data_IF_737701817282
#
_entry.id   IF_737701817282
#
_cell.length_a   1.000
_cell.length_b   1.000
_cell.length_c   1.000
_cell.angle_alpha   90.00
_cell.angle_beta   90.00
_cell.angle_gamma   90.00
#
_symmetry.space_group_name_H-M   'P 1'
#
loop_
_entity.id
_entity.type
_entity.pdbx_description
1 polymer ?
#
# COMPACT_ATOMS: atom_id res chain seq x y z
N UNK A 1 29.06 -56.69 6.75
CA UNK A 1 29.49 -55.02 6.43
C UNK A 1 28.53 -54.36 7.82
N UNK A 2 28.76 -54.12 9.08
CA UNK A 2 28.06 -54.26 10.19
C UNK A 2 27.46 -52.47 9.73
N UNK A 3 26.26 -52.49 9.90
CA UNK A 3 25.62 -50.78 9.94
C UNK A 3 25.57 -50.76 11.46
N UNK A 4 26.15 -49.73 11.85
CA UNK A 4 26.27 -49.38 13.40
C UNK A 4 25.15 -48.68 13.63
N UNK A 5 24.01 -49.22 14.00
CA UNK A 5 22.30 -48.81 14.40
C UNK A 5 22.45 -47.43 15.23
N UNK A 6 22.73 -46.36 14.73
CA UNK A 6 22.18 -45.23 16.20
C UNK A 6 21.16 -45.15 17.00
N UNK A 7 22.02 -44.84 18.11
CA UNK A 7 21.37 -44.68 19.47
C UNK A 7 19.91 -44.54 19.16
N UNK A 8 18.52 -44.52 20.00
CA UNK A 8 17.15 -44.28 19.58
C UNK A 8 17.46 -42.90 20.33
N UNK A 9 18.07 -41.81 20.80
CA UNK A 9 18.02 -41.21 21.18
C UNK A 9 18.65 -39.87 19.58
N UNK A 10 19.50 -40.06 19.04
CA UNK A 10 20.09 -39.56 17.94
C UNK A 10 18.96 -39.66 16.44
N UNK A 11 18.55 -41.10 17.06
CA UNK A 11 17.64 -41.20 15.68
C UNK A 11 16.33 -40.50 15.91
N UNK A 12 15.44 -40.00 17.01
CA UNK A 12 14.59 -39.67 17.61
C UNK A 12 14.67 -37.97 17.15
N UNK A 13 16.14 -37.43 17.54
CA UNK A 13 16.77 -35.89 16.91
C UNK A 13 16.88 -35.75 15.77
N UNK A 14 17.39 -36.73 14.88
CA UNK A 14 17.97 -37.29 13.37
C UNK A 14 16.16 -36.96 12.62
N UNK A 15 15.50 -37.51 13.07
CA UNK A 15 13.95 -37.51 12.40
C UNK A 15 12.90 -36.35 12.76
N UNK A 16 13.01 -35.38 13.72
CA UNK A 16 13.24 -34.40 14.62
C UNK A 16 13.38 -32.81 13.55
N UNK A 17 15.14 -33.14 12.95
CA UNK A 17 15.27 -31.77 12.38
C UNK A 17 14.70 -32.98 10.78
N UNK A 18 14.74 -33.70 10.36
CA UNK A 18 14.73 -33.65 9.24
C UNK A 18 13.24 -32.92 8.75
N UNK A 19 12.42 -33.87 10.03
CA UNK A 19 10.84 -33.13 9.67
C UNK A 19 10.76 -31.50 9.97
N UNK A 20 11.67 -31.10 10.67
CA UNK A 20 11.70 -29.63 10.12
C UNK A 20 11.87 -28.80 9.36
N UNK A 21 12.86 -29.56 8.46
CA UNK A 21 13.67 -29.04 6.98
C UNK A 21 12.43 -29.78 6.05
N UNK A 22 11.79 -30.71 6.23
CA UNK A 22 10.47 -31.07 5.36
C UNK A 22 9.35 -30.10 5.43
N UNK A 23 9.56 -29.35 6.65
CA UNK A 23 8.26 -28.16 6.66
C UNK A 23 8.59 -26.92 6.42
N UNK A 24 9.68 -26.60 6.42
CA UNK A 24 10.49 -25.51 6.09
C UNK A 24 10.50 -25.24 4.39
N UNK A 25 11.03 -26.75 3.72
CA UNK A 25 10.93 -26.76 2.47
C UNK A 25 9.01 -26.64 1.79
N UNK A 26 8.49 -26.72 2.65
CA UNK A 26 7.13 -26.80 2.11
C UNK A 26 6.35 -25.36 2.21
N UNK A 27 6.98 -24.85 3.10
CA UNK A 27 6.33 -23.56 3.45
C UNK A 27 7.02 -22.49 2.76
N UNK A 28 8.06 -22.70 2.28
CA UNK A 28 9.07 -22.10 1.11
C UNK A 28 8.15 -21.99 -0.19
N UNK A 29 8.09 -23.33 -0.54
CA UNK A 29 7.19 -23.70 -1.92
C UNK A 29 6.01 -23.18 -1.88
N UNK A 30 4.85 -23.10 -0.71
CA UNK A 30 3.69 -22.80 -0.50
C UNK A 30 3.94 -20.95 -0.96
N UNK A 31 5.37 -20.24 -0.04
CA UNK A 31 5.57 -18.87 -0.35
C UNK A 31 5.50 -18.36 -2.06
N UNK A 32 6.44 -18.96 -2.43
CA UNK A 32 7.23 -19.08 -3.84
C UNK A 32 6.17 -19.25 -4.92
N UNK A 33 4.87 -20.43 -4.82
CA UNK A 33 3.75 -20.64 -5.45
C UNK A 33 2.60 -19.31 -5.41
N UNK A 34 2.89 -18.61 -4.28
CA UNK A 34 2.08 -17.72 -4.07
C UNK A 34 2.30 -16.19 -4.11
N UNK A 35 3.76 -15.97 -5.27
CA UNK A 35 4.46 -15.15 -5.27
C UNK A 35 4.88 -14.01 -4.67
N UNK A 36 5.38 -14.74 -2.87
CA UNK A 36 6.23 -14.28 -2.30
C UNK A 36 7.77 -14.41 -2.29
N UNK A 37 8.41 -13.08 -1.98
CA UNK A 37 9.99 -13.45 -1.83
C UNK A 37 10.35 -12.71 -0.52
N UNK A 38 11.50 -12.90 -0.38
CA UNK A 38 12.09 -12.09 0.68
C UNK A 38 13.50 -11.37 0.38
N UNK A 39 13.74 -10.08 1.00
CA UNK A 39 14.92 -9.80 0.92
C UNK A 39 15.23 -8.81 1.85
N UNK A 40 16.33 -9.24 2.00
CA UNK A 40 17.29 -8.55 3.27
C UNK A 40 17.89 -7.34 2.99
N UNK A 41 17.81 -6.25 3.98
CA UNK A 41 18.14 -4.66 3.77
C UNK A 41 17.87 -4.23 5.32
N UNK A 42 18.60 -2.90 5.25
CA UNK A 42 18.23 -1.89 6.35
C UNK A 42 16.73 -0.78 5.86
N UNK A 43 15.91 -0.65 6.84
CA UNK A 43 14.72 -0.32 6.97
C UNK A 43 15.40 1.54 6.78
N UNK A 44 14.48 2.74 5.72
CA UNK A 44 15.02 3.82 5.59
C UNK A 44 13.67 4.67 5.39
N UNK A 45 13.18 5.39 6.35
CA UNK A 45 12.10 6.27 6.32
C UNK A 45 12.32 7.58 5.87
N UNK A 46 11.70 8.22 4.62
CA UNK A 46 11.51 9.26 3.88
C UNK A 46 10.47 10.15 3.71
N UNK A 47 10.54 11.20 3.78
CA UNK A 47 9.17 11.82 3.93
C UNK A 47 8.05 11.35 2.28
N UNK A 48 8.66 10.39 1.46
CA UNK A 48 8.01 9.92 0.27
C UNK A 48 7.41 8.51 0.72
N UNK A 49 8.17 8.03 1.86
CA UNK A 49 7.78 6.45 1.87
C UNK A 49 8.83 5.98 2.57
N UNK A 50 8.17 4.67 2.87
CA UNK A 50 9.29 3.34 3.22
C UNK A 50 10.55 3.17 2.56
N UNK A 51 11.63 3.10 2.45
CA UNK A 51 12.98 2.13 1.51
C UNK A 51 13.33 1.33 1.94
N UNK A 52 13.32 -0.08 1.46
CA UNK A 52 14.18 -1.25 2.30
C UNK A 52 15.81 -1.06 1.34
N UNK A 53 16.65 -0.04 1.90
CA UNK A 53 18.06 -0.56 0.94
C UNK A 53 19.02 -1.76 1.72
N UNK A 54 19.23 -2.62 0.09
CA UNK A 54 19.86 -3.55 0.23
C UNK A 54 21.23 -3.56 0.32
N UNK A 55 22.12 -4.45 0.58
CA UNK A 55 23.60 -4.43 0.57
C UNK A 55 24.26 -4.16 -0.29
N UNK A 56 23.04 -4.05 -1.51
CA UNK A 56 24.17 -3.58 -2.95
C UNK A 56 24.13 -2.39 -2.86
N UNK A 57 23.33 -1.47 -2.37
CA UNK A 57 23.32 0.00 -2.20
C UNK A 57 21.75 0.31 -3.55
N UNK A 58 20.98 -0.27 -3.40
CA UNK A 58 19.65 -0.71 -4.42
C UNK A 58 18.72 -0.59 -2.92
N UNK A 59 17.57 0.88 -3.40
CA UNK A 59 16.44 1.16 -2.58
C UNK A 59 15.27 0.17 -3.60
N UNK A 60 14.50 -0.07 -2.54
CA UNK A 60 12.84 -0.72 -2.97
C UNK A 60 12.19 0.50 -2.42
N UNK A 61 11.20 0.87 -2.91
CA UNK A 61 10.33 1.64 -2.21
C UNK A 61 9.08 0.18 -1.76
N UNK A 62 8.83 0.23 -0.87
CA UNK A 62 8.05 -0.97 -0.04
C UNK A 62 6.60 -0.23 0.64
N UNK A 63 5.36 -0.71 0.09
CA UNK A 63 4.46 -0.43 0.84
C UNK A 63 3.72 -1.53 1.35
N UNK A 64 3.07 -0.74 2.46
CA UNK A 64 2.37 -2.24 3.22
C UNK A 64 1.34 -3.02 2.65
N UNK A 65 1.52 -4.07 2.36
CA UNK A 65 0.15 -4.96 2.69
C UNK A 65 0.09 -6.07 4.01
N UNK A 66 0.68 -5.93 4.11
CA UNK A 66 0.15 -6.32 5.95
C UNK A 66 -1.30 -6.20 6.15
N UNK A 67 -1.84 -7.51 6.60
CA UNK A 67 -3.24 -7.95 7.11
C UNK A 67 -3.84 -6.82 8.24
N UNK A 68 -3.38 -6.43 8.89
CA UNK A 68 -3.41 -5.61 10.17
C UNK A 68 -3.19 -3.79 9.84
N UNK A 69 -2.65 -3.65 8.79
CA UNK A 69 -2.62 -2.05 8.16
C UNK A 69 -1.93 -1.20 9.11
N UNK A 70 -0.47 -1.45 9.53
CA UNK A 70 0.63 -0.85 10.05
C UNK A 70 1.60 -1.25 10.11
N UNK A 71 2.46 -2.27 9.15
CA UNK A 71 3.53 -3.24 9.45
C UNK A 71 5.01 -2.38 9.79
N UNK A 72 4.69 -0.82 9.46
CA UNK A 72 5.97 -0.24 9.67
C UNK A 72 5.91 0.44 10.93
N UNK A 73 5.48 0.74 11.92
CA UNK A 73 4.75 1.74 13.02
C UNK A 73 5.63 1.54 13.93
N UNK A 74 6.37 -0.25 13.89
CA UNK A 74 7.44 -0.54 15.70
C UNK A 74 8.67 -0.42 15.13
N UNK A 75 8.81 0.40 14.07
CA UNK A 75 10.47 0.24 13.25
C UNK A 75 11.14 1.61 13.25
N UNK A 76 12.29 1.36 12.96
CA UNK A 76 13.02 2.59 12.91
C UNK A 76 14.49 3.10 12.01
N UNK A 77 14.74 3.97 11.61
CA UNK A 77 15.49 4.38 10.64
C UNK A 77 16.88 2.91 11.13
N UNK A 78 17.32 2.28 9.57
CA UNK A 78 18.67 1.78 10.32
C UNK A 78 17.83 0.02 10.61
N UNK A 79 16.79 -0.07 11.06
CA UNK A 79 16.71 -1.83 11.33
C UNK A 79 17.06 -2.35 10.30
N UNK A 80 18.02 -3.24 10.45
CA UNK A 80 18.10 -4.43 9.59
C UNK A 80 17.33 -5.56 9.96
N UNK A 81 16.44 -5.69 8.61
CA UNK A 81 15.14 -6.81 8.92
C UNK A 81 15.42 -7.87 6.90
N UNK A 82 14.95 -8.91 7.80
CA UNK A 82 14.54 -9.58 6.42
C UNK A 82 12.74 -8.97 6.05
N UNK A 83 12.48 -8.35 5.10
CA UNK A 83 11.25 -8.42 4.84
C UNK A 83 10.72 -9.80 3.70
N UNK A 84 9.94 -10.02 3.93
CA UNK A 84 9.04 -10.64 3.00
C UNK A 84 7.71 -9.75 2.39
N UNK A 85 8.04 -9.91 1.06
CA UNK A 85 7.51 -9.29 0.40
C UNK A 85 6.36 -9.99 -0.87
N UNK A 86 5.70 -9.42 -1.49
CA UNK A 86 4.82 -9.45 -2.82
C UNK A 86 6.19 -9.75 -4.10
N UNK A 87 5.59 -9.55 -5.11
CA UNK A 87 6.59 -9.05 -6.36
C UNK A 87 7.14 -8.05 -6.70
N UNK A 88 8.55 -8.13 -6.41
CA UNK A 88 9.13 -6.85 -7.22
C UNK A 88 8.64 -6.07 -8.46
N UNK A 89 8.39 -5.14 -8.68
CA UNK A 89 7.84 -4.56 -9.72
C UNK A 89 8.87 -3.42 -10.58
N UNK A 90 10.04 -3.95 -11.29
CA UNK A 90 10.71 -3.37 -11.84
C UNK A 90 10.11 -1.83 -12.52
N UNK A 91 9.92 -1.10 -11.56
CA UNK A 91 9.76 0.16 -11.45
C UNK A 91 10.48 1.03 -11.31
N UNK A 92 10.76 2.65 -11.25
CA UNK A 92 12.35 3.14 -10.49
C UNK A 92 11.27 4.32 -10.02
N UNK A 93 11.70 4.32 -9.06
CA UNK A 93 12.29 3.62 -8.30
C UNK A 93 11.59 1.95 -8.34
N UNK A 94 12.51 1.36 -7.41
CA UNK A 94 11.53 -0.39 -7.50
C UNK A 94 10.85 -0.57 -6.43
N UNK A 95 9.69 -1.31 -6.83
CA UNK A 95 8.36 -0.91 -5.85
C UNK A 95 8.58 -2.76 -5.46
N UNK A 96 7.47 -2.80 -4.13
CA UNK A 96 7.04 -4.19 -3.78
C UNK A 96 6.24 -3.74 -2.20
N UNK A 97 5.63 -4.83 -2.34
CA UNK A 97 4.51 -5.12 -1.02
C UNK A 97 5.17 -5.57 -0.06
N UNK A 98 5.39 -4.60 0.91
CA UNK A 98 5.73 -5.72 2.15
C UNK A 98 4.81 -6.22 3.18
N UNK A 99 4.54 -7.40 3.69
CA UNK A 99 4.08 -8.58 3.88
C UNK A 99 4.46 -8.66 5.75
N UNK A 100 5.53 -8.91 5.79
CA UNK A 100 6.46 -9.86 7.23
C UNK A 100 7.59 -8.44 7.48
N UNK A 101 7.55 -8.70 8.27
CA UNK A 101 9.56 -7.84 9.13
C UNK A 101 9.53 -8.81 9.71
N UNK A 102 10.85 -9.41 9.64
CA UNK A 102 11.82 -9.73 10.86
C UNK A 102 12.82 -9.16 11.34
N UNK A 103 13.10 -8.54 12.28
CA UNK A 103 13.99 -7.71 13.00
C UNK A 103 15.23 -8.44 12.87
N UNK A 104 16.49 -8.52 12.05
CA UNK A 104 17.90 -8.93 12.26
C UNK A 104 18.81 -8.43 13.37
N UNK A 105 18.78 -7.35 13.43
CA UNK A 105 19.49 -5.37 14.34
C UNK A 105 18.94 -4.73 14.39
N UNK A 106 18.81 -4.28 15.49
CA UNK A 106 17.64 -3.21 15.21
C UNK A 106 19.06 -1.88 15.23
N UNK A 107 18.41 -0.08 14.63
CA UNK A 107 18.87 0.88 14.08
C UNK A 107 19.00 1.44 15.39
N UNK A 108 19.55 2.77 15.26
CA UNK A 108 20.45 3.13 16.25
C UNK A 108 18.65 4.99 15.86
N UNK A 109 17.90 4.49 14.82
CA UNK A 109 16.96 5.56 14.11
C UNK A 109 17.67 7.05 13.38
N UNK A 110 19.17 7.01 13.60
CA UNK A 110 20.25 7.97 12.92
C UNK A 110 20.55 7.52 11.45
N UNK A 111 20.61 6.64 11.00
CA UNK A 111 20.91 5.93 9.65
C UNK A 111 20.30 6.92 8.22
N UNK A 112 21.18 7.16 7.68
CA UNK A 112 20.64 7.62 5.96
C UNK A 112 21.24 6.78 5.01
N UNK A 113 21.08 6.20 4.55
CA UNK A 113 21.41 5.66 3.12
C UNK A 113 22.53 6.90 2.42
N UNK A 114 23.58 6.42 1.67
CA UNK A 114 24.18 7.06 0.89
C UNK A 114 23.85 7.72 -0.23
N UNK A 115 24.25 8.91 -0.91
CA UNK A 115 24.00 9.83 -1.84
C UNK A 115 23.82 8.76 -3.49
N UNK A 116 24.67 7.74 -3.64
CA UNK A 116 24.86 7.06 -4.99
C UNK A 116 24.29 5.79 -4.81
N UNK A 117 23.42 5.42 -3.48
CA UNK A 117 22.11 4.61 -3.59
C UNK A 117 21.14 4.45 -4.90
N UNK A 118 20.99 3.08 -5.08
CA UNK A 118 20.34 3.35 -6.91
C UNK A 118 18.94 3.42 -6.82
N UNK A 119 18.38 3.94 -7.09
CA UNK A 119 16.89 4.16 -6.97
C UNK A 119 16.42 5.01 -5.51
N UNK A 120 17.06 5.43 -4.77
CA UNK A 120 16.81 6.84 -3.95
C UNK A 120 16.93 8.02 -4.48
N UNK A 121 15.65 8.61 -3.70
CA UNK A 121 15.51 9.69 -4.94
C UNK A 121 16.03 10.34 -6.33
N UNK A 122 15.62 9.86 -7.25
CA UNK A 122 14.97 10.37 -8.47
C UNK A 122 14.08 11.67 -8.45
N UNK A 123 14.18 12.67 -9.07
CA UNK A 123 12.76 13.52 -9.00
C UNK A 123 11.91 13.34 -10.03
N UNK A 124 11.09 12.15 -8.99
CA UNK A 124 9.97 12.40 -9.96
C UNK A 124 9.09 13.55 -10.26
N UNK A 125 8.38 13.33 -11.51
CA UNK A 125 7.43 14.69 -11.39
C UNK A 125 6.27 14.56 -10.66
N UNK A 126 5.86 15.67 -9.24
CA UNK A 126 4.57 16.22 -8.68
C UNK A 126 4.00 16.45 -9.47
N UNK A 127 2.89 16.42 -9.22
CA UNK A 127 1.53 16.15 -10.26
C UNK A 127 0.99 17.00 -9.25
N UNK A 128 0.46 18.18 -9.98
CA UNK A 128 -0.64 19.01 -9.21
C UNK A 128 -1.93 18.46 -9.22
N UNK A 129 -2.51 18.78 -7.98
CA UNK A 129 -3.78 17.83 -8.29
C UNK A 129 -4.72 18.58 -7.24
N UNK A 130 -6.16 18.47 -7.28
CA UNK A 130 -7.27 18.60 -6.31
C UNK A 130 -7.66 17.65 -5.74
N UNK A 131 -8.22 17.50 -4.22
CA UNK A 131 -9.19 16.41 -3.58
C UNK A 131 -9.92 16.83 -3.32
N UNK A 132 -11.08 15.74 -3.43
CA UNK A 132 -11.96 15.83 -2.12
C UNK A 132 -12.70 14.41 -1.45
N UNK A 133 -12.70 14.57 -0.09
CA UNK A 133 -12.47 13.66 0.98
C UNK A 133 -14.36 13.30 0.90
N UNK A 134 -14.89 12.64 0.93
CA UNK A 134 -16.24 11.85 0.96
C UNK A 134 -16.50 10.58 1.94
N UNK A 135 -16.91 11.07 3.34
CA UNK A 135 -17.24 9.98 3.97
C UNK A 135 -18.80 9.58 3.38
N UNK A 136 -18.76 8.05 2.55
CA UNK A 136 -20.04 7.62 2.41
C UNK A 136 -20.54 6.40 3.02
N UNK A 137 -19.59 5.90 3.84
CA UNK A 137 -19.94 4.53 4.72
C UNK A 137 -20.86 3.72 4.33
N UNK A 138 -21.06 2.44 4.41
CA UNK A 138 -21.33 1.51 3.74
C UNK A 138 -20.28 0.05 3.74
N UNK A 139 -20.06 -0.51 5.06
CA UNK A 139 -19.18 -1.66 5.27
C UNK A 139 -19.78 -2.73 4.71
N UNK A 140 -18.82 -3.68 3.95
CA UNK A 140 -19.19 -5.10 3.48
C UNK A 140 -17.97 -5.68 3.62
N UNK A 141 -18.68 -7.27 3.95
CA UNK A 141 -17.69 -8.12 4.22
C UNK A 141 -16.88 -8.72 3.20
N UNK A 142 -15.62 -9.04 3.30
CA UNK A 142 -15.08 -9.51 1.92
C UNK A 142 -14.51 -8.81 0.92
N UNK A 143 -14.48 -7.33 1.13
CA UNK A 143 -14.02 -6.34 0.69
C UNK A 143 -12.45 -6.08 0.40
N UNK A 144 -11.91 -5.59 -0.76
CA UNK A 144 -10.26 -6.10 -0.04
C UNK A 144 -10.06 -4.31 -0.06
N UNK A 145 -9.83 -3.31 0.49
CA UNK A 145 -9.37 -2.01 0.23
C UNK A 145 -7.97 -1.95 0.34
N UNK A 146 -7.08 -0.92 -0.22
CA UNK A 146 -8.33 0.45 -0.92
C UNK A 146 -8.30 -0.33 -1.92
N UNK A 147 -9.64 0.39 -2.74
CA UNK A 147 -9.92 0.53 -4.17
C UNK A 147 -9.80 1.19 -4.80
N UNK A 148 -9.32 1.16 -6.15
CA UNK A 148 -8.67 2.58 -6.78
C UNK A 148 -9.75 2.16 -8.26
N UNK A 149 -10.23 3.44 -8.39
CA UNK A 149 -10.80 3.55 -9.79
C UNK A 149 -10.57 4.51 -11.09
N UNK A 150 -10.32 4.32 -11.83
CA UNK A 150 -10.12 5.39 -12.77
C UNK A 150 -11.30 5.65 -13.51
N UNK A 151 -11.52 6.86 -13.78
CA UNK A 151 -13.09 7.65 -14.31
C UNK A 151 -12.32 8.37 -16.09
N UNK A 152 -12.68 8.21 -17.16
CA UNK A 152 -12.71 8.86 -18.37
C UNK A 152 -13.60 9.59 -18.98
N UNK A 153 -14.95 8.93 -18.26
CA UNK A 153 -16.35 10.00 -18.97
C UNK A 153 -17.22 10.34 -17.93
N UNK A 154 -17.99 10.87 -18.55
CA UNK A 154 -19.53 10.81 -17.57
C UNK A 154 -20.45 9.44 -17.88
N UNK A 155 -20.17 8.94 -18.66
CA UNK A 155 -20.83 7.40 -18.87
C UNK A 155 -20.29 6.70 -17.73
N UNK A 156 -18.86 6.54 -18.06
CA UNK A 156 -18.10 5.90 -16.45
C UNK A 156 -18.45 5.88 -14.79
N UNK A 157 -18.26 7.67 -15.09
CA UNK A 157 -18.63 7.87 -13.81
C UNK A 157 -20.03 7.51 -13.08
N UNK A 158 -21.05 7.75 -14.29
CA UNK A 158 -22.39 7.17 -13.82
C UNK A 158 -22.34 5.60 -13.22
N UNK A 159 -21.76 5.13 -14.54
CA UNK A 159 -21.87 3.51 -14.06
C UNK A 159 -21.03 2.91 -12.77
N UNK A 160 -20.18 3.56 -12.13
CA UNK A 160 -19.72 3.76 -11.00
C UNK A 160 -20.42 4.29 -10.25
N UNK A 161 -21.04 5.03 -10.21
CA UNK A 161 -22.47 5.07 -9.01
C UNK A 161 -23.50 4.25 -9.04
N UNK A 162 -24.04 4.05 -10.20
CA UNK A 162 -25.04 3.09 -9.76
C UNK A 162 -24.95 1.50 -9.70
N UNK A 163 -23.46 1.04 -9.73
CA UNK A 163 -22.95 0.10 -9.11
C UNK A 163 -22.49 -0.10 -7.76
N UNK A 164 -22.30 1.30 -7.04
CA UNK A 164 -21.91 1.33 -5.95
C UNK A 164 -23.32 2.09 -4.96
N UNK A 165 -23.89 2.79 -6.01
CA UNK A 165 -25.22 3.32 -4.63
C UNK A 165 -25.81 2.59 -3.54
N UNK A 166 -25.97 1.17 -4.09
CA UNK A 166 -27.07 -0.02 -3.24
C UNK A 166 -25.86 0.02 -2.44
N UNK A 167 -24.64 0.13 -2.17
CA UNK A 167 -23.47 -0.69 -1.43
C UNK A 167 -22.83 0.83 -0.06
N UNK A 168 -23.23 2.12 -0.90
CA UNK A 168 -22.35 3.03 0.20
C UNK A 168 -23.36 4.33 0.21
N UNK A 169 -23.74 4.85 1.05
CA UNK A 169 -24.17 6.19 1.16
C UNK A 169 -23.85 7.49 0.30
N UNK A 170 -24.14 6.98 -1.16
CA UNK A 170 -23.81 8.10 -1.63
C UNK A 170 -24.22 9.55 -2.19
N UNK A 171 -25.39 9.51 -1.96
CA UNK A 171 -26.32 10.94 -1.56
C UNK A 171 -26.24 11.64 -0.29
N UNK A 172 -25.51 10.86 0.75
CA UNK A 172 -24.71 11.90 1.92
C UNK A 172 -26.07 11.81 2.86
N UNK A 173 -25.74 12.49 3.94
CA UNK A 173 -26.95 12.77 4.62
C UNK A 173 -27.47 14.16 4.72
N UNK A 174 -28.75 14.40 5.40
CA UNK A 174 -29.96 15.37 4.89
C UNK A 174 -29.20 16.91 5.25
N UNK A 175 -28.49 16.79 6.28
CA UNK A 175 -27.93 17.56 7.29
C UNK A 175 -26.46 17.68 7.42
N UNK A 176 -25.97 16.73 6.17
CA UNK A 176 -24.35 16.41 6.49
C UNK A 176 -23.89 17.45 5.08
N UNK A 177 -22.79 16.83 5.17
CA UNK A 177 -21.42 17.53 4.19
C UNK A 177 -22.34 16.83 2.73
N UNK A 178 -21.76 17.87 1.72
CA UNK A 178 -22.40 17.37 0.34
C UNK A 178 -21.80 15.92 0.70
N UNK A 179 -22.81 15.12 -0.49
CA UNK A 179 -22.51 13.40 -0.68
C UNK A 179 -21.95 13.30 -2.10
N UNK A 180 -21.41 12.40 -2.12
CA UNK A 180 -20.75 11.73 -3.11
C UNK A 180 -21.42 12.23 -4.64
N UNK A 181 -22.42 12.17 -4.64
CA UNK A 181 -23.24 12.43 -5.79
C UNK A 181 -23.55 14.28 -6.01
N UNK A 182 -22.94 15.11 -4.99
CA UNK A 182 -23.12 16.67 -5.29
C UNK A 182 -21.99 16.90 -5.46
N UNK A 183 -21.18 16.15 -4.92
CA UNK A 183 -19.40 16.38 -5.46
C UNK A 183 -19.06 16.12 -7.13
N UNK A 184 -19.80 15.01 -7.48
CA UNK A 184 -19.56 14.53 -8.86
C UNK A 184 -20.47 15.46 -10.08
N UNK A 185 -21.19 16.47 -9.62
CA UNK A 185 -22.30 16.89 -10.35
C UNK A 185 -21.70 18.05 -11.57
N UNK A 186 -20.13 18.54 -10.51
CA UNK A 186 -19.28 19.43 -11.68
C UNK A 186 -18.57 18.74 -12.67
N UNK A 187 -18.40 17.28 -13.07
CA UNK A 187 -17.93 16.40 -13.94
C UNK A 187 -18.62 16.52 -15.09
N UNK A 188 -17.81 16.55 -16.24
CA UNK A 188 -18.96 16.71 -17.71
C UNK A 188 -17.94 16.09 -18.72
N UNK A 189 -18.52 16.49 -19.93
CA UNK A 189 -17.53 15.72 -21.78
C UNK A 189 -16.34 16.47 -21.29
N UNK A 190 -16.42 18.32 -21.16
CA UNK A 190 -15.82 18.99 -21.12
C UNK A 190 -14.32 18.54 -20.49
N UNK A 191 -14.99 18.08 -19.13
CA UNK A 191 -14.08 18.23 -18.15
C UNK A 191 -12.72 16.74 -18.60
N UNK A 192 -13.88 15.39 -19.05
CA UNK A 192 -12.94 14.15 -19.25
C UNK A 192 -12.42 14.09 -20.66
N UNK A 193 -12.58 15.17 -21.38
CA UNK A 193 -11.84 15.21 -22.53
C UNK A 193 -10.25 15.50 -22.91
N UNK A 194 -9.63 16.19 -21.35
CA UNK A 194 -8.39 16.44 -21.34
C UNK A 194 -7.79 15.84 -20.00
N UNK A 195 -8.69 15.14 -18.81
CA UNK A 195 -8.13 15.01 -17.46
C UNK A 195 -9.37 13.70 -17.06
N UNK A 196 -8.94 13.14 -16.17
CA UNK A 196 -8.93 12.24 -15.47
C UNK A 196 -9.84 11.77 -13.96
N UNK A 197 -10.52 11.27 -13.83
CA UNK A 197 -10.55 11.60 -11.82
C UNK A 197 -10.47 9.87 -11.55
N UNK A 198 -9.70 9.89 -10.46
CA UNK A 198 -9.49 8.94 -10.10
C UNK A 198 -9.74 8.55 -8.63
N UNK A 199 -10.41 7.41 -8.31
CA UNK A 199 -11.38 7.82 -7.03
C UNK A 199 -10.57 6.34 -6.77
N UNK A 200 -10.22 7.06 -5.08
CA UNK A 200 -9.23 5.63 -4.42
C UNK A 200 -10.79 5.77 -3.03
N UNK A 201 -11.06 4.67 -3.19
CA UNK A 201 -11.90 3.75 -1.83
C UNK A 201 -11.50 2.94 -0.51
N UNK A 202 -11.49 4.10 0.15
CA UNK A 202 -11.02 3.21 1.90
C UNK A 202 -12.01 2.75 2.88
N UNK A 203 -11.32 1.99 3.75
CA UNK A 203 -12.37 1.57 4.41
C UNK A 203 -11.53 1.65 5.90
N UNK A 204 -12.28 2.37 6.90
CA UNK A 204 -11.51 2.93 7.94
C UNK A 204 -12.27 2.16 8.99
N UNK A 205 -11.19 1.44 10.28
CA UNK A 205 -11.85 1.16 11.54
C UNK A 205 -12.63 2.12 12.54
N UNK A 206 -12.14 3.68 12.00
CA UNK A 206 -13.27 4.34 12.99
C UNK A 206 -13.95 5.48 11.85
N UNK A 207 -14.76 6.12 12.24
CA UNK A 207 -15.36 7.46 11.43
C UNK A 207 -14.83 8.40 11.65
N UNK A 208 -14.11 8.59 13.13
CA UNK A 208 -13.25 9.68 13.43
C UNK A 208 -11.87 10.01 12.57
N UNK A 209 -11.05 8.22 11.90
CA UNK A 209 -10.09 9.03 11.16
C UNK A 209 -10.32 9.60 9.96
N UNK A 210 -9.26 10.36 9.70
CA UNK A 210 -9.56 11.05 8.60
C UNK A 210 -8.18 11.02 7.60
N UNK A 211 -8.11 11.25 6.47
CA UNK A 211 -7.37 11.17 5.61
C UNK A 211 -7.17 12.84 4.56
N UNK A 212 -5.47 12.89 4.09
CA UNK A 212 -5.31 13.88 3.42
C UNK A 212 -4.52 13.11 2.19
N UNK A 213 -4.55 13.30 1.32
CA UNK A 213 -3.37 13.34 0.11
C UNK A 213 -2.43 14.12 -0.12
N UNK A 214 -1.15 13.82 0.33
CA UNK A 214 -0.11 14.55 0.32
C UNK A 214 0.37 14.96 -0.61
N UNK A 215 0.30 13.42 -1.70
CA UNK A 215 1.57 13.79 -2.65
C UNK A 215 1.11 12.83 -4.06
N UNK A 216 1.26 13.26 -4.93
CA UNK A 216 1.20 12.43 -6.38
C UNK A 216 1.69 12.88 -6.91
N UNK A 217 2.72 11.03 -7.34
CA UNK A 217 3.81 11.24 -8.09
C UNK A 217 3.81 10.45 -9.25
N UNK A 218 4.31 10.99 -10.62
CA UNK A 218 4.64 10.11 -11.82
C UNK A 218 6.19 9.54 -11.90
N UNK A 219 5.54 8.12 -11.93
CA UNK A 219 6.97 7.52 -11.56
C UNK A 219 7.64 7.55 -13.14
N UNK A 220 8.97 7.31 -13.44
CA UNK A 220 9.63 6.87 -14.69
C UNK A 220 8.84 5.65 -15.87
N UNK A 221 8.13 4.53 -15.33
CA UNK A 221 7.20 3.63 -16.00
C UNK A 221 5.75 4.24 -16.43
N UNK A 222 5.77 5.18 -15.74
CA UNK A 222 4.29 5.48 -15.96
C UNK A 222 3.46 5.31 -14.78
N UNK A 223 4.00 4.41 -13.89
CA UNK A 223 3.14 4.25 -12.77
C UNK A 223 3.04 5.53 -12.04
N UNK A 224 1.28 5.62 -11.10
CA UNK A 224 0.95 7.09 -10.83
C UNK A 224 0.94 6.75 -8.99
N UNK A 225 1.40 7.22 -8.58
CA UNK A 225 1.79 6.93 -6.92
C UNK A 225 1.05 7.89 -6.19
N UNK A 226 0.07 7.39 -5.33
CA UNK A 226 -0.73 8.69 -4.21
C UNK A 226 -0.53 8.37 -3.33
N UNK A 227 0.36 9.20 -2.49
CA UNK A 227 0.47 9.57 -1.25
C UNK A 227 -0.91 9.72 -0.22
N UNK A 228 -0.88 8.83 0.71
CA UNK A 228 -2.55 9.47 1.55
C UNK A 228 -1.68 9.29 3.43
N UNK A 229 -1.94 10.22 4.09
CA UNK A 229 -1.73 10.23 5.26
C UNK A 229 -2.98 10.12 6.00
N UNK A 230 -3.36 9.13 6.65
CA UNK A 230 -4.35 8.69 7.70
C UNK A 230 -4.13 9.64 8.80
N UNK A 231 -4.92 10.09 9.24
CA UNK A 231 -4.76 11.19 10.44
C UNK A 231 -6.07 10.50 11.15
N UNK A 232 -5.25 9.77 12.62
CA UNK A 232 -5.68 8.99 13.64
C UNK A 232 -5.86 10.06 14.55
N UNK A 233 -7.60 10.41 15.47
CA UNK A 233 -7.90 11.21 16.22
C UNK A 233 -7.41 11.01 17.55
N UNK A 234 -6.71 11.16 18.94
CA UNK A 234 -6.73 11.08 19.99
C UNK A 234 -7.68 10.24 20.65
N UNK A 235 -9.35 10.81 20.26
CA UNK A 235 -10.38 10.17 20.35
C UNK A 235 -11.14 9.74 19.63
N UNK A 236 -11.08 8.24 19.32
CA UNK A 236 -11.81 7.79 17.86
C UNK A 236 -13.06 7.17 18.25
N UNK A 237 -14.34 6.65 17.57
CA UNK A 237 -15.34 6.20 17.70
C UNK A 237 -15.20 4.59 16.69
N UNK A 238 -15.96 4.06 17.46
CA UNK A 238 -15.86 2.50 16.82
C UNK A 238 -16.45 2.07 15.84
N UNK A 239 -17.19 3.37 15.38
CA UNK A 239 -18.59 3.03 13.89
C UNK A 239 -17.06 3.00 12.77
N UNK A 240 -17.39 2.05 12.11
CA UNK A 240 -16.45 1.96 10.66
C UNK A 240 -16.95 3.15 9.69
N UNK A 241 -16.40 3.30 8.75
CA UNK A 241 -16.33 4.10 7.43
C UNK A 241 -15.64 3.78 6.56
N UNK A 242 -16.24 4.24 5.45
CA UNK A 242 -15.87 4.23 4.09
C UNK A 242 -15.58 5.69 3.62
N UNK A 243 -14.74 6.22 3.14
CA UNK A 243 -14.10 7.07 2.34
C UNK A 243 -14.06 6.87 0.88
N UNK A 244 -14.91 7.82 0.20
CA UNK A 244 -14.19 8.09 -1.71
C UNK A 244 -13.52 9.34 -1.95
N UNK A 245 -12.44 8.90 -1.54
CA UNK A 245 -10.95 10.58 -1.88
C UNK A 245 -11.43 10.62 -4.12
N UNK A 246 -11.54 11.64 -4.12
CA UNK A 246 -11.86 12.16 -5.36
C UNK A 246 -10.67 12.53 -6.15
N UNK A 247 -9.53 12.39 -6.77
CA UNK A 247 -8.56 13.38 -6.84
C UNK A 247 -8.52 13.67 -8.39
N UNK A 248 -8.42 14.80 -8.59
CA UNK A 248 -8.59 15.23 -9.39
C UNK A 248 -6.82 15.81 -10.25
N UNK A 249 -6.08 14.79 -10.97
CA UNK A 249 -4.78 15.32 -11.23
C UNK A 249 -4.89 16.64 -12.40
N UNK A 250 -3.71 17.00 -12.26
CA UNK A 250 -3.54 18.14 -13.49
C UNK A 250 -3.57 17.22 -14.50
N UNK A 251 -4.66 18.11 -15.91
CA UNK A 251 -5.25 17.63 -17.40
C UNK A 251 -3.30 17.11 -17.54
N UNK A 252 -3.73 16.48 -18.54
CA UNK A 252 -2.67 15.20 -19.57
C UNK A 252 -2.01 13.94 -18.76
N UNK A 253 -2.30 14.17 -17.70
CA UNK A 253 -1.87 13.17 -16.60
C UNK A 253 -2.52 11.83 -17.05
N UNK A 254 -1.93 10.70 -17.83
CA UNK A 254 -2.25 9.80 -18.87
C UNK A 254 -1.77 8.23 -18.09
N UNK A 255 -2.89 7.55 -17.33
CA UNK A 255 -2.31 6.27 -16.37
C UNK A 255 -3.22 5.37 -17.82
N UNK A 256 -2.75 3.95 -17.80
CA UNK A 256 -3.54 3.49 -18.69
C UNK A 256 -4.57 2.14 -17.78
N UNK A 257 -3.75 1.58 -16.91
CA UNK A 257 -5.11 1.06 -15.83
C UNK A 257 -4.51 1.43 -14.94
N UNK A 258 -6.05 0.74 -13.95
CA UNK A 258 -6.27 0.29 -12.52
C UNK A 258 -4.50 0.09 -11.69
N UNK A 259 -3.95 -0.81 -12.41
CA UNK A 259 -3.15 -1.75 -11.44
C UNK A 259 -1.52 -0.58 -11.91
N UNK A 260 -1.40 0.36 -12.81
CA UNK A 260 -0.12 1.34 -12.79
C UNK A 260 -0.51 2.53 -11.51
N UNK A 261 -1.56 2.52 -10.97
CA UNK A 261 -2.04 3.52 -9.54
C UNK A 261 -1.60 2.81 -8.29
N UNK A 262 -0.49 2.81 -7.65
CA UNK A 262 -0.16 2.54 -5.98
C UNK A 262 -0.57 3.58 -5.37
N UNK A 263 -1.94 3.31 -4.09
CA UNK A 263 -1.75 4.10 -3.47
C UNK A 263 -1.06 3.87 -1.49
N UNK A 264 -0.18 4.54 -1.16
CA UNK A 264 0.38 4.38 -0.09
C UNK A 264 -0.24 5.17 1.24
N UNK A 265 -1.00 4.43 1.90
CA UNK A 265 -1.28 4.93 3.10
C UNK A 265 -0.32 4.77 4.40
N UNK A 266 0.06 6.53 4.75
CA UNK A 266 1.01 6.71 5.81
C UNK A 266 0.16 6.93 6.93
N UNK A 267 0.24 6.12 8.30
CA UNK A 267 0.26 6.95 9.21
C UNK A 267 0.67 7.84 9.84
N UNK A 268 0.43 9.46 9.30
CA UNK A 268 1.21 10.12 9.74
C UNK A 268 2.13 10.31 10.90
N UNK A 269 3.56 10.17 10.98
CA UNK A 269 4.56 9.98 12.26
C UNK A 269 4.34 11.66 12.90
N UNK A 270 4.32 12.34 13.50
CA UNK A 270 4.83 12.61 14.71
C UNK A 270 5.79 12.21 15.72
#
# INVERSE_FOLDING_TARGET
MNRKELSLPIRVFVRLIAAVLIFLIITAGILWFKGYSFTVGKLYFADRGTYLITETDTAFLVFDASREENLFEQYSNGDKVLLIHGVIRETYPMTTDGVYIIVLEKGDGSYKPDDDVVGLDKPDAEIEFKVQYIRTDGYHEGIKYPIVKIIRSVDELNNYYEANKALYNLEGYDDGPKGFLAAIDKYDDAYFKNQILIIVLLEEGSGSNRHKVNKITLLDDETLLINIERIIPEIGTCDMAQWHILIEPKAEVNVADESEITVIIDTGME
#
